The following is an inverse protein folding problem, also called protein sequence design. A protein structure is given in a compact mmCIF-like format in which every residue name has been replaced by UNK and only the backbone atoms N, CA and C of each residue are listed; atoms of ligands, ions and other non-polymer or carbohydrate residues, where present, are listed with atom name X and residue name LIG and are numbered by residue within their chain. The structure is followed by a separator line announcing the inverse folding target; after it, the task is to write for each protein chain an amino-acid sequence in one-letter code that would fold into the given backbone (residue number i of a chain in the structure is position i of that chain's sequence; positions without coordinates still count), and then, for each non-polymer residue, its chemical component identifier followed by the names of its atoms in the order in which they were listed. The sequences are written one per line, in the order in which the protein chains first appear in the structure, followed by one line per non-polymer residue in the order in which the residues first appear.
data_IF_348058581445
#
_entry.id   IF_348058581445
#
_cell.length_a   1.000
_cell.length_b   1.000
_cell.length_c   1.000
_cell.angle_alpha   90.00
_cell.angle_beta   90.00
_cell.angle_gamma   90.00
#
_symmetry.space_group_name_H-M   'P 1'
#
loop_
_entity.id
_entity.type
_entity.pdbx_description
1 polymer ?
#
# COMPACT_ATOMS: atom_id res chain seq x y z
N UNK A 1 28.61 -10.90 14.13
CA UNK A 1 27.34 -10.83 12.77
C UNK A 1 27.60 -9.51 12.71
N UNK A 2 27.61 -9.13 11.41
CA UNK A 2 27.45 -7.93 11.01
C UNK A 2 25.87 -7.48 10.68
N UNK A 3 25.42 -7.07 11.28
CA UNK A 3 23.66 -6.21 11.41
C UNK A 3 23.26 -5.39 10.58
N UNK A 4 23.67 -5.37 9.56
CA UNK A 4 23.10 -3.77 8.67
C UNK A 4 21.69 -3.46 9.17
N UNK A 5 21.85 -1.47 9.61
CA UNK A 5 20.12 -1.52 9.63
C UNK A 5 20.76 0.14 9.37
N UNK A 6 19.98 0.89 8.98
CA UNK A 6 18.91 0.57 7.82
C UNK A 6 19.24 0.84 6.19
N UNK A 7 19.03 -0.12 5.13
CA UNK A 7 19.27 0.06 4.39
C UNK A 7 18.01 1.51 3.60
N UNK A 8 18.80 1.67 2.67
CA UNK A 8 17.97 3.28 1.99
C UNK A 8 16.38 2.29 1.25
N UNK A 9 14.93 2.37 1.24
CA UNK A 9 14.12 2.06 0.47
C UNK A 9 14.15 2.74 -0.75
N UNK A 10 13.94 2.11 -1.75
CA UNK A 10 13.22 2.63 -2.68
C UNK A 10 11.79 1.71 -3.14
N UNK A 11 11.08 2.99 -3.74
CA UNK A 11 9.58 2.43 -4.66
C UNK A 11 9.35 3.19 -6.17
N UNK A 12 8.82 2.25 -6.53
CA UNK A 12 8.66 2.83 -8.10
C UNK A 12 7.30 3.69 -8.12
N UNK A 13 7.83 5.11 -8.87
CA UNK A 13 6.72 6.04 -8.84
C UNK A 13 6.83 6.76 -10.29
N UNK A 14 5.33 6.75 -11.17
CA UNK A 14 5.31 6.84 -12.43
C UNK A 14 6.48 6.03 -12.92
N UNK A 15 6.88 5.26 -13.03
CA UNK A 15 7.70 4.75 -13.73
C UNK A 15 9.26 4.75 -13.45
N UNK A 16 9.48 5.42 -12.49
CA UNK A 16 11.13 5.94 -12.51
C UNK A 16 11.34 5.47 -10.74
N UNK A 17 12.41 4.62 -10.41
CA UNK A 17 13.11 4.58 -9.14
C UNK A 17 13.09 5.53 -8.48
N UNK A 18 12.48 5.62 -7.15
CA UNK A 18 12.69 6.72 -6.18
C UNK A 18 13.12 6.38 -5.27
N UNK A 19 13.93 7.16 -4.37
CA UNK A 19 15.05 7.07 -2.87
C UNK A 19 13.72 7.69 -2.07
N UNK A 20 13.26 7.21 -0.87
CA UNK A 20 12.57 7.66 0.10
C UNK A 20 12.89 6.91 1.73
N UNK A 21 12.62 7.88 2.35
CA UNK A 21 13.12 7.73 3.99
C UNK A 21 11.95 7.92 4.76
N UNK A 22 10.68 7.68 4.35
CA UNK A 22 9.27 7.60 5.04
C UNK A 22 9.18 5.86 4.96
N UNK A 23 10.07 5.21 4.49
CA UNK A 23 9.94 3.93 4.28
C UNK A 23 10.49 2.97 5.40
N UNK A 24 10.44 2.05 5.62
CA UNK A 24 11.68 1.22 6.37
C UNK A 24 11.66 -0.16 5.78
N UNK A 25 12.61 -0.86 5.82
CA UNK A 25 12.79 -2.23 5.95
C UNK A 25 11.74 -2.96 6.57
N UNK A 26 11.18 -4.15 5.81
CA UNK A 26 10.33 -5.33 6.31
C UNK A 26 10.95 -6.33 7.23
N UNK A 27 12.25 -6.26 7.07
CA UNK A 27 13.23 -7.61 7.64
C UNK A 27 14.64 -6.75 7.71
N UNK A 28 16.14 -7.81 8.16
CA UNK A 28 17.01 -7.53 8.19
C UNK A 28 17.57 -7.99 7.28
N UNK A 29 18.57 -7.13 6.01
CA UNK A 29 19.44 -7.80 5.34
C UNK A 29 20.41 -8.66 5.67
N UNK A 30 20.89 -9.91 4.83
CA UNK A 30 22.23 -10.75 5.12
C UNK A 30 22.76 -11.44 3.51
N UNK A 31 24.10 -11.88 3.66
CA UNK A 31 24.29 -12.58 2.33
C UNK A 31 23.34 -13.47 2.10
N UNK A 32 22.20 -14.20 2.82
CA UNK A 32 21.53 -14.96 2.03
C UNK A 32 20.26 -14.68 1.72
N UNK A 33 19.76 -13.03 1.93
CA UNK A 33 18.84 -12.27 2.07
C UNK A 33 18.83 -10.74 1.97
N UNK A 34 19.78 -10.29 0.95
CA UNK A 34 20.89 -9.21 0.37
C UNK A 34 19.78 -8.42 0.82
N UNK A 35 18.49 -8.83 0.19
CA UNK A 35 17.35 -7.83 -0.15
C UNK A 35 16.26 -7.51 0.17
N UNK A 36 15.45 -7.10 0.99
CA UNK A 36 13.98 -7.35 1.99
C UNK A 36 13.05 -6.01 1.18
N UNK A 37 11.81 -6.48 1.34
CA UNK A 37 10.48 -5.51 1.18
C UNK A 37 10.92 -4.10 1.93
N UNK A 38 10.27 -3.16 1.57
CA UNK A 38 9.92 -1.92 2.40
C UNK A 38 8.15 -1.50 2.19
N UNK A 39 8.20 -1.06 3.54
CA UNK A 39 6.81 -0.28 3.91
C UNK A 39 7.05 0.68 4.56
N UNK A 40 5.70 1.56 4.40
CA UNK A 40 5.80 3.17 5.18
C UNK A 40 5.43 2.93 6.52
N UNK A 41 6.78 3.99 6.79
CA UNK A 41 6.50 4.13 8.65
C UNK A 41 5.10 4.20 8.85
N UNK A 42 4.70 3.38 9.99
CA UNK A 42 3.21 3.53 10.20
C UNK A 42 2.62 2.29 9.80
N UNK A 43 2.77 1.87 8.88
CA UNK A 43 2.10 -0.23 8.16
C UNK A 43 2.84 -1.01 8.68
N UNK A 44 1.76 -1.91 8.11
CA UNK A 44 2.52 -3.53 8.66
C UNK A 44 2.59 -4.04 7.42
N UNK A 45 3.99 -4.66 7.85
CA UNK A 45 4.84 -5.75 6.38
C UNK A 45 4.04 -6.55 6.43
N UNK A 46 3.39 -7.62 5.31
CA UNK A 46 2.37 -8.90 5.03
C UNK A 46 3.86 -9.66 4.37
N UNK A 47 3.80 -10.75 3.90
CA UNK A 47 4.35 -11.51 3.19
C UNK A 47 4.09 -11.27 1.46
N UNK A 48 4.93 -11.71 0.83
CA UNK A 48 4.91 -11.75 -0.99
C UNK A 48 5.05 -10.06 -1.15
N UNK A 49 5.22 -9.22 -0.29
CA UNK A 49 5.89 -8.09 -0.92
C UNK A 49 4.69 -6.91 -0.49
N UNK A 50 4.16 -7.15 -0.11
CA UNK A 50 2.85 -6.36 0.43
C UNK A 50 2.78 -5.57 2.06
N UNK A 51 2.22 -4.36 1.95
CA UNK A 51 2.06 -3.71 3.01
C UNK A 51 0.65 -3.13 3.09
N UNK A 52 -0.03 -3.64 4.46
CA UNK A 52 -1.18 -3.22 4.83
C UNK A 52 -1.14 -1.60 5.62
N UNK A 53 -1.88 -1.00 5.12
CA UNK A 53 -2.35 0.27 6.31
C UNK A 53 -3.24 0.68 6.46
N UNK A 54 -4.23 0.92 7.65
CA UNK A 54 -4.90 1.36 8.66
C UNK A 54 -5.48 2.55 8.07
N UNK A 55 -4.83 3.80 7.75
CA UNK A 55 -4.91 5.01 7.36
C UNK A 55 -5.82 5.14 6.21
N UNK A 56 -7.13 6.00 6.61
CA UNK A 56 -7.54 6.48 5.64
C UNK A 56 -7.36 7.37 4.58
N UNK A 57 -6.56 6.49 3.24
CA UNK A 57 -6.80 7.14 2.11
C UNK A 57 -8.25 6.98 1.32
N UNK A 58 -8.06 8.44 0.86
CA UNK A 58 -9.35 8.28 -0.24
C UNK A 58 -8.97 7.60 -1.82
N UNK A 59 -9.71 6.70 -1.31
CA UNK A 59 -9.53 5.75 -2.71
C UNK A 59 -8.62 4.93 -2.54
N UNK A 60 -7.98 4.34 -1.35
CA UNK A 60 -7.11 3.48 -1.06
C UNK A 60 -7.81 2.22 -0.58
N UNK A 61 -7.38 1.05 -0.71
CA UNK A 61 -7.62 0.03 -0.74
C UNK A 61 -7.16 -0.95 1.14
N UNK A 62 -6.46 -0.46 1.70
CA UNK A 62 -5.92 -0.31 2.81
C UNK A 62 -4.55 -1.29 2.58
N UNK A 63 -4.34 -1.92 1.38
CA UNK A 63 -2.93 -2.00 0.60
C UNK A 63 -1.76 -2.00 -0.36
N UNK A 64 -0.79 -1.60 -0.07
CA UNK A 64 0.20 -1.18 -1.43
C UNK A 64 1.15 -2.30 -1.60
N UNK A 65 1.84 -2.48 -2.61
CA UNK A 65 2.74 -3.27 -3.48
C UNK A 65 3.92 -2.29 -2.38
N UNK A 66 4.98 -3.59 -2.03
CA UNK A 66 6.15 -2.82 -0.90
C UNK A 66 7.33 -2.62 -1.84
N UNK A 67 8.04 -1.30 -1.47
CA UNK A 67 9.21 -0.91 -1.95
C UNK A 67 10.20 -1.76 -1.62
N UNK A 68 11.48 -1.91 -2.11
CA UNK A 68 12.75 -2.48 -1.95
C UNK A 68 13.75 -1.67 -0.89
N UNK A 69 14.84 -2.46 -0.69
CA UNK A 69 15.99 -1.75 0.25
C UNK A 69 17.08 -1.93 -1.40
N UNK A 70 16.89 -2.28 -2.62
CA UNK A 70 17.42 -2.44 -3.59
C UNK A 70 16.54 -1.69 -4.74
N UNK A 71 17.34 -0.73 -5.50
CA UNK A 71 17.23 0.21 -6.10
C UNK A 71 16.85 -0.13 -7.64
N UNK A 72 17.39 -2.18 -7.98
CA UNK A 72 17.47 -2.91 -9.01
C UNK A 72 15.67 -3.76 -8.82
N UNK A 73 15.03 -3.67 -7.54
CA UNK A 73 14.11 -4.64 -7.09
C UNK A 73 14.60 -6.00 -7.61
N UNK A 74 15.50 -6.59 -7.07
CA UNK A 74 15.93 -8.06 -7.42
C UNK A 74 14.81 -8.93 -6.42
N UNK A 75 15.70 -10.32 -6.66
CA UNK A 75 15.12 -11.61 -5.77
C UNK A 75 14.82 -11.21 -5.00
N UNK A 76 13.64 -11.13 -4.44
CA UNK A 76 13.09 -10.95 -3.10
C UNK A 76 12.05 -9.64 -2.62
N UNK A 77 12.29 -8.80 -3.85
CA UNK A 77 11.19 -7.49 -3.66
C UNK A 77 10.64 -7.91 -5.35
N UNK A 78 9.17 -7.54 -4.94
CA UNK A 78 8.36 -7.44 -5.79
C UNK A 78 8.06 -6.22 -6.63
N UNK A 79 8.42 -6.18 -8.16
CA UNK A 79 8.35 -5.71 -9.58
C UNK A 79 7.00 -5.36 -10.09
N UNK A 80 5.70 -4.39 -9.30
CA UNK A 80 4.82 -4.43 -9.40
C UNK A 80 3.87 -3.15 -9.25
N UNK A 81 2.95 -2.49 -10.19
CA UNK A 81 2.60 -1.52 -10.13
C UNK A 81 3.07 -0.26 -10.72
N UNK A 82 4.29 -0.56 -10.75
CA UNK A 82 5.49 0.74 -11.19
C UNK A 82 5.08 1.84 -11.96
N UNK A 83 4.09 1.88 -12.67
CA UNK A 83 3.38 3.13 -13.45
C UNK A 83 2.88 3.97 -12.53
N UNK A 84 2.31 3.41 -10.99
CA UNK A 84 1.65 4.45 -10.10
C UNK A 84 2.64 4.91 -9.04
N UNK A 85 1.81 5.97 -8.86
CA UNK A 85 2.75 6.72 -8.08
C UNK A 85 3.31 6.09 -6.57
N UNK A 86 2.52 5.26 -5.85
CA UNK A 86 1.97 4.44 -4.69
C UNK A 86 2.28 3.64 -4.71
N UNK A 87 1.55 2.58 -5.68
CA UNK A 87 1.65 1.34 -6.07
C UNK A 87 0.38 0.69 -5.23
N UNK A 88 -0.89 1.30 -4.40
CA UNK A 88 -1.47 1.15 -4.35
C UNK A 88 -2.17 -0.53 -5.31
N UNK A 89 -2.58 -1.36 -4.34
CA UNK A 89 -3.10 -2.19 -4.58
C UNK A 89 -4.36 -3.25 -4.29
N UNK A 90 -5.47 -3.24 -4.87
CA UNK A 90 -6.51 -4.01 -4.50
C UNK A 90 -6.71 -5.89 -4.55
N UNK A 91 -7.53 -6.65 -3.85
CA UNK A 91 -7.39 -8.05 -3.96
C UNK A 91 -8.95 -7.99 -4.23
N UNK A 92 -9.24 -8.33 -6.22
CA UNK A 92 -10.11 -9.07 -6.83
C UNK A 92 -10.71 -10.37 -5.85
N UNK A 93 -11.62 -10.21 -5.75
CA UNK A 93 -11.89 -11.82 -4.83
C UNK A 93 -12.93 -12.79 -5.59
N UNK A 94 -13.58 -11.96 -7.05
CA UNK A 94 -14.21 -12.90 -7.70
C UNK A 94 -12.82 -13.78 -8.42
N UNK A 95 -11.98 -12.96 -9.05
CA UNK A 95 -10.93 -14.08 -9.77
C UNK A 95 -9.26 -14.26 -8.84
N UNK A 96 -9.79 -13.73 -7.81
CA UNK A 96 -8.90 -14.51 -6.55
C UNK A 96 -6.82 -13.99 -6.67
N UNK A 97 -7.41 -12.74 -6.96
CA UNK A 97 -5.81 -12.24 -7.63
C UNK A 97 -5.85 -10.75 -7.21
N UNK A 98 -4.66 -10.16 -6.71
CA UNK A 98 -4.23 -8.54 -7.07
C UNK A 98 -4.65 -7.85 -8.08
N UNK A 99 -4.91 -6.52 -8.03
CA UNK A 99 -4.41 -5.98 -9.34
C UNK A 99 -3.98 -4.35 -8.95
N UNK A 100 -3.00 -3.55 -9.60
CA UNK A 100 -2.88 -2.48 -9.22
C UNK A 100 -4.06 -1.34 -9.31
N UNK A 101 -4.26 -0.37 -8.64
CA UNK A 101 -5.04 0.87 -8.93
C UNK A 101 -4.92 1.01 -9.45
N UNK A 102 -5.79 2.53 -10.41
CA UNK A 102 -5.98 2.91 -11.11
C UNK A 102 -5.23 4.62 -10.72
N UNK A 103 -4.76 5.55 -11.61
CA UNK A 103 -4.56 6.62 -11.56
C UNK A 103 -4.39 7.74 -12.74
N UNK A 104 -6.24 7.79 -12.82
CA UNK A 104 -7.12 8.51 -14.12
C UNK A 104 -5.97 9.86 -14.23
N UNK A 105 -5.74 10.42 -15.68
CA UNK A 105 -4.87 11.95 -15.55
C UNK A 105 -5.94 13.04 -15.16
N UNK A 106 -5.23 13.48 -14.20
CA UNK A 106 -5.28 14.44 -12.85
C UNK A 106 -6.52 14.27 -12.07
N UNK A 107 -6.82 12.93 -11.73
CA UNK A 107 -7.65 12.24 -11.08
C UNK A 107 -6.80 11.84 -9.79
N UNK A 108 -7.76 11.56 -8.56
CA UNK A 108 -7.06 10.68 -7.35
C UNK A 108 -6.57 8.95 -7.79
N UNK A 109 -6.20 8.81 -6.75
CA UNK A 109 -6.16 7.26 -6.32
C UNK A 109 -7.46 6.61 -7.04
N UNK A 110 -7.56 5.92 -7.64
CA UNK A 110 -8.69 4.85 -7.33
C UNK A 110 -8.74 3.27 -7.74
N UNK A 111 -9.46 2.20 -6.81
CA UNK A 111 -8.70 1.08 -5.90
C UNK A 111 -10.36 0.44 -6.90
N UNK A 112 -11.45 0.87 -7.22
CA UNK A 112 -13.09 0.68 -7.97
C UNK A 112 -12.57 0.62 -8.91
N UNK A 113 -11.84 1.18 -9.71
CA UNK A 113 -11.16 0.21 -11.50
C UNK A 113 -10.01 0.58 -11.49
N UNK A 114 -9.53 -0.72 -11.33
CA UNK A 114 -8.10 -1.00 -11.27
C UNK A 114 -7.95 -1.45 -12.42
N UNK A 115 -6.17 -1.47 -12.68
CA UNK A 115 -5.71 -1.48 -13.80
C UNK A 115 -5.45 -3.18 -14.55
N UNK A 116 -5.08 -3.54 -15.36
CA UNK A 116 -4.85 -4.81 -16.03
C UNK A 116 -3.88 -5.44 -15.14
N UNK A 117 -2.96 -4.77 -15.11
CA UNK A 117 -1.75 -5.48 -14.38
C UNK A 117 -1.90 -6.15 -12.74
N UNK A 118 -1.57 -7.34 -12.53
CA UNK A 118 -1.93 -8.36 -11.83
C UNK A 118 -0.87 -9.45 -11.44
N UNK A 119 -1.05 -9.65 -10.24
CA UNK A 119 -0.77 -10.79 -9.56
C UNK A 119 -0.54 -11.52 -8.64
N UNK A 120 -0.06 -12.74 -8.35
CA UNK A 120 -0.51 -13.77 -7.63
C UNK A 120 0.37 -13.43 -6.23
N UNK A 121 -0.94 -13.66 -5.01
CA UNK A 121 -0.17 -13.48 -3.80
C UNK A 121 -1.67 -14.39 -3.00
N UNK A 122 -1.43 -14.78 -1.33
CA UNK A 122 -2.48 -14.94 -0.80
C UNK A 122 -3.48 -13.80 -0.96
N UNK A 123 -4.68 -14.11 -0.24
CA UNK A 123 -5.97 -13.22 -0.11
C UNK A 123 -5.34 -12.78 1.32
N UNK A 124 -6.30 -11.38 1.43
CA UNK A 124 -6.74 -10.55 2.38
C UNK A 124 -6.19 -11.40 3.86
N UNK A 125 -7.32 -12.48 4.23
CA UNK A 125 -7.44 -13.08 5.49
C UNK A 125 -6.09 -14.23 5.32
N UNK A 126 -5.24 -14.24 4.38
CA UNK A 126 -4.17 -15.42 4.43
C UNK A 126 -3.19 -14.98 4.18
N UNK A 127 -2.94 -13.02 4.47
CA UNK A 127 -1.63 -12.95 4.52
C UNK A 127 -1.24 -12.82 5.61
N UNK A 128 0.05 -12.90 5.88
CA UNK A 128 0.59 -13.32 7.24
C UNK A 128 1.23 -11.87 7.12
N UNK A 129 1.13 -11.57 8.82
CA UNK A 129 2.02 -10.12 8.97
C UNK A 129 2.97 -10.72 9.72
N UNK A 130 3.96 -9.87 9.04
CA UNK A 130 5.52 -9.94 8.97
C UNK A 130 6.09 -9.37 10.83
N UNK A 131 5.78 -7.76 10.45
CA UNK A 131 5.79 -7.11 11.18
C UNK A 131 5.82 -5.51 10.82
N UNK A 132 4.78 -5.11 12.52
CA UNK A 132 4.24 -3.56 12.13
C UNK A 132 5.69 -2.66 12.13
N UNK A 133 5.71 -1.20 11.46
CA UNK A 133 6.79 -0.61 11.30
C UNK A 133 5.98 0.38 12.34
N UNK A 134 6.93 0.89 12.83
CA UNK A 134 6.55 2.20 13.97
C UNK A 134 6.85 3.72 12.98
N UNK A 135 5.51 4.66 13.43
CA UNK A 135 6.14 5.72 12.34
C UNK A 135 7.13 7.06 12.95
N UNK A 136 7.64 6.33 13.84
CA UNK A 136 8.91 7.28 14.55
C UNK A 136 10.06 6.38 14.74
N UNK A 137 10.61 6.33 15.00
CA UNK A 137 12.53 5.74 15.38
C UNK A 137 12.62 4.56 14.87
N UNK A 138 13.68 4.04 14.87
CA UNK A 138 14.03 2.54 14.14
C UNK A 138 13.09 1.58 14.22
N UNK A 139 12.73 0.56 13.05
CA UNK A 139 12.32 -0.72 13.56
C UNK A 139 13.01 -1.57 14.17
N UNK A 140 12.82 -2.40 15.03
CA UNK A 140 13.32 -3.58 16.09
C UNK A 140 13.22 -5.09 15.02
N UNK A 141 14.19 -5.53 14.61
CA UNK A 141 14.12 -6.80 13.74
C UNK A 141 14.19 -7.97 15.44
N UNK A 142 13.40 -8.97 14.86
CA UNK A 142 13.22 -10.01 15.78
C UNK A 142 14.37 -11.11 15.01
N UNK A 143 15.96 -11.42 15.59
CA UNK A 143 16.54 -12.14 14.88
C UNK A 143 16.34 -13.73 15.57
N UNK A 144 16.31 -14.69 14.97
CA UNK A 144 15.96 -16.20 15.26
C UNK A 144 17.69 -16.40 15.51
N UNK A 145 18.11 -16.53 16.62
CA UNK A 145 19.52 -17.25 16.64
C UNK A 145 19.24 -18.53 16.79
N UNK A 146 19.89 -19.33 15.60
CA UNK A 146 19.80 -20.58 15.31
C UNK A 146 20.65 -20.91 16.71
N UNK A 147 20.32 -21.59 17.92
CA UNK A 147 21.09 -22.23 18.54
C UNK A 147 21.78 -23.62 18.33
N UNK A 148 22.68 -23.93 18.06
CA UNK A 148 23.63 -24.68 17.90
C UNK A 148 23.28 -26.29 18.71
N UNK A 149 22.71 -26.86 17.70
CA UNK A 149 22.83 -28.66 18.61
C UNK A 149 23.65 -28.53 19.07
N UNK A 150 23.69 -28.99 20.40
CA UNK A 150 24.87 -29.98 21.36
C UNK A 150 24.94 -31.27 20.38
N UNK A 151 26.36 -31.47 19.85
CA UNK A 151 26.42 -32.57 19.31
C UNK A 151 26.82 -33.84 20.29
N UNK A 152 25.94 -34.29 20.69
CA UNK A 152 25.93 -35.59 21.56
C UNK A 152 26.95 -36.96 20.98
N UNK A 153 27.92 -36.97 21.01
CA UNK A 153 28.86 -38.10 21.14
C UNK A 153 28.73 -39.31 21.72
N UNK A 154 28.61 -40.44 21.59
CA UNK A 154 28.22 -41.26 22.33
C UNK A 154 29.47 -42.14 23.00
N UNK A 155 29.36 -42.11 23.98
CA UNK A 155 30.25 -42.82 25.35
C UNK A 155 29.71 -43.87 26.06
N UNK A 156 29.59 -45.18 26.29
CA UNK A 156 29.17 -46.14 26.30
C UNK A 156 29.98 -46.21 27.53
N UNK A 157 29.02 -46.64 28.95
CA UNK A 157 29.54 -47.67 29.66
C UNK A 157 28.66 -47.58 31.24
N UNK A 158 28.03 -48.57 31.47
CA UNK A 158 27.48 -49.16 32.85
C UNK A 158 28.51 -49.66 33.33
N UNK A 159 28.14 -50.00 34.51
CA UNK A 159 26.83 -50.50 35.39
C UNK A 159 26.74 -49.53 36.95
N UNK A 160 26.07 -50.20 37.97
CA UNK A 160 24.96 -50.82 38.41
C UNK A 160 24.22 -50.14 39.51
N UNK A 161 23.07 -50.39 39.97
CA UNK A 161 22.10 -49.94 40.31
C UNK A 161 22.04 -50.27 42.20
N UNK A 162 21.11 -49.99 42.98
CA UNK A 162 20.19 -49.64 44.20
C UNK A 162 19.78 -48.14 45.11
N UNK A 163 18.20 -48.14 44.72
CA UNK A 163 17.45 -48.34 46.15
C UNK A 163 16.00 -48.31 45.51
N UNK A 164 15.17 -49.04 46.22
CA UNK A 164 13.39 -49.42 46.23
C UNK A 164 12.22 -48.63 46.36
N UNK A 165 11.35 -48.61 46.56
CA UNK A 165 10.43 -47.88 45.53
C UNK A 165 9.62 -47.06 46.42
N UNK A 166 8.85 -45.87 46.30
CA UNK A 166 7.40 -45.11 47.09
C UNK A 166 6.79 -45.05 45.37
N UNK A 167 5.40 -45.97 46.48
CA UNK A 167 4.11 -46.18 45.42
C UNK A 167 3.53 -44.34 45.58
N UNK A 168 3.07 -44.07 44.67
CA UNK A 168 1.63 -43.15 44.75
C UNK A 168 1.02 -42.70 43.69
N UNK A 169 0.45 -43.35 42.98
CA UNK A 169 -0.71 -43.24 42.12
C UNK A 169 -1.43 -42.05 41.65
N UNK A 170 -1.31 -41.06 40.98
CA UNK A 170 -2.35 -40.13 40.62
C UNK A 170 -2.10 -40.45 38.72
N UNK A 171 -3.29 -40.57 38.09
CA UNK A 171 -3.61 -40.71 36.68
C UNK A 171 -4.24 -38.70 36.63
N UNK A 172 -3.58 -38.39 36.00
CA UNK A 172 -3.88 -36.92 34.93
C UNK A 172 -4.14 -37.12 33.34
N UNK A 173 -5.17 -37.46 32.99
CA UNK A 173 -5.55 -37.37 31.78
C UNK A 173 -5.50 -36.25 31.06
N UNK A 174 -4.46 -36.38 29.80
CA UNK A 174 -4.97 -34.96 28.83
C UNK A 174 -6.10 -34.60 28.46
N UNK A 175 -6.63 -33.04 29.43
CA UNK A 175 -8.00 -32.73 29.02
C UNK A 175 -7.11 -31.02 27.77
N UNK A 176 -7.79 -31.11 26.89
CA UNK A 176 -7.85 -30.05 25.95
C UNK A 176 -8.32 -28.87 26.34
N UNK A 177 -7.66 -27.78 26.38
CA UNK A 177 -7.62 -26.66 26.88
C UNK A 177 -8.46 -25.76 25.78
N UNK A 178 -10.04 -25.99 25.71
CA UNK A 178 -11.02 -24.72 25.24
C UNK A 178 -10.56 -23.20 25.48
N UNK A 179 -10.70 -22.32 25.13
CA UNK A 179 -10.36 -20.94 25.30
C UNK A 179 -11.64 -19.87 25.28
N UNK A 180 -12.00 -20.49 26.65
CA UNK A 180 -13.17 -19.27 27.05
C UNK A 180 -13.06 -17.64 27.60
N UNK A 181 -13.79 -17.19 26.51
CA UNK A 181 -13.51 -15.20 27.22
C UNK A 181 -13.59 -14.92 28.14
N UNK A 182 -12.66 -14.39 28.81
CA UNK A 182 -12.80 -13.60 30.39
C UNK A 182 -14.24 -12.80 29.85
N UNK A 183 -15.13 -12.79 31.49
CA UNK A 183 -15.93 -12.24 31.96
C UNK A 183 -16.04 -11.08 31.87
N UNK A 184 -14.89 -10.23 32.03
CA UNK A 184 -14.27 -8.80 31.95
C UNK A 184 -14.77 -8.32 31.08
N UNK A 185 -14.49 -8.91 29.39
CA UNK A 185 -14.95 -8.19 28.49
C UNK A 185 -15.97 -8.38 27.74
N UNK A 186 -17.21 -9.09 28.00
CA UNK A 186 -18.74 -8.95 28.38
C UNK A 186 -18.96 -8.02 28.91
N UNK A 187 -18.78 -7.25 29.88
CA UNK A 187 -19.32 -6.44 31.03
C UNK A 187 -18.87 -4.74 29.80
N UNK A 188 -17.93 -4.34 29.05
CA UNK A 188 -17.85 -3.03 28.98
C UNK A 188 -18.21 -3.22 27.80
N UNK A 189 -19.35 -4.14 26.91
CA UNK A 189 -19.74 -3.39 25.55
C UNK A 189 -20.81 -3.45 25.55
N UNK A 190 -21.88 -3.52 26.91
CA UNK A 190 -23.22 -3.05 27.16
C UNK A 190 -23.74 -1.45 27.66
N UNK A 191 -22.42 -0.51 28.11
CA UNK A 191 -22.61 0.96 28.65
C UNK A 191 -22.34 1.94 27.17
N UNK A 192 -21.69 0.97 26.25
CA UNK A 192 -21.45 2.26 24.81
C UNK A 192 -21.85 2.43 24.37
N UNK A 193 -23.29 1.50 23.84
CA UNK A 193 -24.13 1.93 22.66
C UNK A 193 -25.50 2.79 23.16
N UNK A 194 -25.94 2.87 24.50
CA UNK A 194 -26.66 3.86 24.82
C UNK A 194 -26.38 5.25 24.66
N UNK A 195 -25.15 5.41 24.93
CA UNK A 195 -24.71 6.50 24.81
C UNK A 195 -24.08 6.92 23.19
N UNK A 196 -23.83 6.16 22.67
CA UNK A 196 -23.43 6.28 21.24
C UNK A 196 -24.61 6.22 20.50
N UNK A 197 -25.83 5.89 20.91
CA UNK A 197 -27.31 6.14 19.55
C UNK A 197 -27.83 7.73 20.05
N UNK A 198 -27.61 8.20 21.61
CA UNK A 198 -28.18 9.44 21.49
C UNK A 198 -27.47 10.84 20.58
N UNK A 199 -25.88 10.08 20.72
CA UNK A 199 -25.00 11.12 20.41
C UNK A 199 -25.03 11.08 18.65
N UNK A 200 -25.16 9.98 18.07
CA UNK A 200 -25.76 9.92 16.34
C UNK A 200 -26.62 10.39 16.19
N UNK A 201 -28.14 10.17 16.83
CA UNK A 201 -29.60 11.20 16.92
C UNK A 201 -29.02 12.74 16.63
N UNK A 202 -28.93 12.96 17.83
CA UNK A 202 -28.11 14.61 18.21
C UNK A 202 -27.71 15.14 16.54
N UNK A 203 -26.52 14.27 16.35
CA UNK A 203 -25.55 14.79 15.39
C UNK A 203 -26.53 14.85 13.99
N UNK A 204 -27.10 13.96 13.76
CA UNK A 204 -27.90 13.73 12.91
C UNK A 204 -29.18 14.81 12.13
N UNK A 205 -29.50 14.88 13.47
CA UNK A 205 -30.25 16.24 13.83
C UNK A 205 -30.15 17.48 13.62
N UNK A 206 -28.51 17.66 13.96
CA UNK A 206 -28.41 19.42 13.81
C UNK A 206 -27.39 19.55 12.30
N UNK A 207 -27.34 18.14 11.33
CA UNK A 207 -26.71 18.42 10.39
C UNK A 207 -27.94 19.13 8.94
N UNK A 208 -28.73 18.16 9.33
CA UNK A 208 -30.18 17.90 8.86
C UNK A 208 -30.39 19.95 8.82
N UNK A 209 -30.89 20.17 9.83
CA UNK A 209 -31.19 21.63 10.58
C UNK A 209 -30.24 22.68 9.87
N UNK A 210 -29.08 22.42 9.49
CA UNK A 210 -27.83 22.73 8.56
C UNK A 210 -28.45 23.44 7.78
N UNK A 211 -28.59 22.21 7.17
CA UNK A 211 -28.78 21.73 5.68
C UNK A 211 -30.17 22.95 5.19
N UNK A 212 -30.71 22.74 6.09
CA UNK A 212 -32.35 23.44 5.66
C UNK A 212 -32.07 24.69 5.93
N UNK A 213 -31.16 25.74 6.67
CA UNK A 213 -30.93 27.17 6.73
C UNK A 213 -30.12 27.36 4.83
N UNK A 214 -29.97 26.29 4.78
CA UNK A 214 -29.04 27.11 3.20
C UNK A 214 -29.74 27.25 2.09
N UNK A 215 -30.80 26.39 2.28
CA UNK A 215 -31.75 26.25 1.07
C UNK A 215 -32.20 27.65 0.86
N UNK A 216 -31.82 28.80 0.40
CA UNK A 216 -32.52 29.79 0.18
C UNK A 216 -32.31 29.84 -1.83
N UNK A 217 -33.94 30.30 -1.98
CA UNK A 217 -34.26 29.42 -3.63
C UNK A 217 -32.94 30.39 -4.57
N UNK A 218 -32.83 29.96 -5.61
CA UNK A 218 -31.95 30.54 -6.55
C UNK A 218 -32.78 31.66 -7.32
N UNK A 219 -32.39 32.61 -7.20
CA UNK A 219 -33.04 34.02 -8.09
C UNK A 219 -33.32 33.17 -9.29
N UNK A 220 -34.48 33.89 -9.93
CA UNK A 220 -34.83 33.97 -11.39
C UNK A 220 -33.55 34.98 -12.43
N UNK A 221 -33.33 34.48 -13.39
CA UNK A 221 -32.25 35.46 -14.49
C UNK A 221 -33.39 36.64 -15.03
N UNK A 222 -33.29 38.27 -14.53
CA UNK A 222 -33.90 38.79 -15.07
C UNK A 222 -33.80 39.19 -16.82
N UNK A 223 -34.43 39.35 -17.85
CA UNK A 223 -34.56 39.35 -18.83
C UNK A 223 -33.96 39.92 -20.12
N UNK A 224 -33.51 40.13 -21.36
CA UNK A 224 -34.10 41.59 -22.19
C UNK A 224 -33.19 42.64 -22.21
N UNK A 225 -32.31 42.46 -23.15
CA UNK A 225 -32.09 43.43 -24.14
C UNK A 225 -32.44 43.02 -25.76
N UNK A 226 -33.04 43.50 -26.55
CA UNK A 226 -33.38 43.62 -27.94
C UNK A 226 -32.71 44.47 -28.22
N UNK A 227 -31.87 44.63 -29.57
CA UNK A 227 -31.96 45.44 -30.61
C UNK A 227 -31.54 44.83 -31.85
N UNK A 228 -31.61 44.32 -33.08
CA UNK A 228 -32.03 45.55 -34.42
C UNK A 228 -30.82 45.57 -34.80
N UNK A 229 -30.80 45.02 -35.95
CA UNK A 229 -29.91 45.42 -37.55
C UNK A 229 -29.96 44.03 -38.58
N UNK A 230 -30.54 44.04 -39.29
CA UNK A 230 -30.00 43.36 -40.90
C UNK A 230 -29.03 44.08 -41.69
N UNK A 231 -28.11 43.48 -42.85
CA UNK A 231 -28.57 42.29 -43.57
C UNK A 231 -27.30 41.65 -43.91
N UNK A 232 -26.93 40.34 -44.74
CA UNK A 232 -26.09 39.98 -44.97
C UNK A 232 -24.85 40.50 -46.06
N UNK A 233 -24.15 39.97 -45.96
CA UNK A 233 -22.96 40.63 -47.22
C UNK A 233 -22.09 39.78 -47.65
N UNK A 234 -21.71 39.16 -48.65
CA UNK A 234 -20.77 38.02 -49.30
C UNK A 234 -19.81 37.60 -48.58
N UNK A 235 -19.24 36.56 -49.50
CA UNK A 235 -18.07 35.95 -49.39
C UNK A 235 -16.53 36.35 -49.41
N UNK A 236 -15.85 35.44 -48.54
CA UNK A 236 -14.25 36.14 -48.97
C UNK A 236 -13.24 36.20 -50.13
N UNK A 237 -13.03 37.20 -50.70
CA UNK A 237 -12.47 37.55 -51.70
C UNK A 237 -10.39 36.77 -51.49
N UNK A 238 -10.02 35.91 -51.76
CA UNK A 238 -8.67 35.74 -51.49
C UNK A 238 -7.53 36.73 -52.42
N UNK A 239 -6.82 37.01 -51.20
CA UNK A 239 -5.95 37.97 -51.81
C UNK A 239 -4.30 37.56 -52.27
N UNK A 240 -3.30 37.97 -52.42
CA UNK A 240 -2.62 37.32 -54.09
C UNK A 240 -1.32 37.38 -52.97
N UNK A 241 -0.48 36.38 -53.75
CA UNK A 241 0.99 35.53 -53.97
C UNK A 241 1.65 36.92 -53.87
N UNK A 242 2.49 37.14 -53.01
CA UNK A 242 3.72 38.12 -53.63
C UNK A 242 4.64 37.64 -53.94
N UNK A 243 5.72 38.03 -54.66
CA UNK A 243 6.34 37.29 -55.50
C UNK A 243 8.28 37.25 -54.81
N UNK A 244 8.79 35.77 -55.26
CA UNK A 244 10.08 35.63 -55.00
C UNK A 244 10.97 36.46 -54.36
N UNK A 245 11.84 36.53 -53.46
CA UNK A 245 13.26 36.84 -53.14
C UNK A 245 14.40 35.85 -54.16
N UNK A 246 15.19 36.46 -54.75
CA UNK A 246 16.49 35.92 -55.22
C UNK A 246 17.35 35.45 -54.47
N UNK A 247 17.62 34.39 -55.04
CA UNK A 247 19.05 33.40 -54.71
C UNK A 247 20.15 34.03 -55.08
N UNK A 248 21.32 34.28 -54.43
CA UNK A 248 22.61 34.02 -54.72
C UNK A 248 23.32 32.80 -55.17
N UNK A 249 23.66 32.45 -56.27
CA UNK A 249 24.24 31.48 -57.22
C UNK A 249 25.86 30.95 -56.19
N UNK A 250 26.45 29.74 -56.24
CA UNK A 250 27.46 28.83 -56.31
C UNK A 250 28.75 29.74 -56.01
N UNK A 251 29.10 28.29 -55.27
CA UNK A 251 30.79 27.63 -55.67
C UNK A 251 30.63 26.31 -55.44
N UNK A 252 30.49 25.44 -56.73
CA UNK A 252 30.82 23.46 -56.28
C UNK A 252 32.15 23.68 -55.84
N UNK A 253 32.57 22.67 -55.13
CA UNK A 253 34.02 21.73 -55.42
C UNK A 253 33.74 20.67 -55.05
N UNK A 254 33.99 19.90 -55.50
CA UNK A 254 33.35 17.84 -55.79
C UNK A 254 34.67 17.07 -55.45
N UNK A 255 34.62 16.06 -54.19
CA UNK A 255 34.93 14.79 -54.36
C UNK A 255 36.70 14.84 -54.17
N UNK A 256 37.32 14.01 -53.00
CA UNK A 256 37.76 12.70 -52.97
C UNK A 256 39.80 12.90 -52.92
N UNK A 257 39.95 12.77 -51.99
CA UNK A 257 41.13 11.38 -51.24
C UNK A 257 41.39 11.63 -49.98
#
# INVERSE_FOLDING_TARGET
MNVTTPGTCYIYSAGEVVAVDVLAPCGVTNQTNPQVPCCWKGDTCMNDGICSYEHGLNGGSGYVASGCTDPGFGNGCRTVCMDNAYGDIMYDSENSIWRCCSYPPGGPLNCSTPTVERFRAPSPEDLISIQYLPKTGTPTYQIASASQTPTTTPSTNSPSPTSTPSTNSSSTTSTSSGGGISSGVAAGIGVGVAAGVIILVAFAFFIWKWRRRRQRPPYPPAGSHKQESAPPTAPPQELPLAPASPQPVEVEASTWK
#
